data_IF_921072120271
#
_entry.id   IF_921072120271
#
_cell.length_a   1.000
_cell.length_b   1.000
_cell.length_c   1.000
_cell.angle_alpha   90.00
_cell.angle_beta   90.00
_cell.angle_gamma   90.00
#
_symmetry.space_group_name_H-M   'P 1'
#
loop_
_entity.id
_entity.type
_entity.pdbx_description
1 polymer ?
#
# COMPACT_ATOMS: atom_id res chain seq x y z
N UNK A 1 16.55 -7.40 -4.23
CA UNK A 1 15.47 -6.16 -5.12
C UNK A 1 16.20 -5.40 -5.86
N UNK A 2 16.59 -5.28 -6.97
CA UNK A 2 17.49 -4.18 -7.58
C UNK A 2 16.96 -2.89 -8.43
N UNK A 3 15.63 -3.39 -8.38
CA UNK A 3 14.68 -2.72 -9.84
C UNK A 3 13.96 -1.26 -8.86
N UNK A 4 13.78 -1.44 -7.30
CA UNK A 4 13.37 0.14 -6.67
C UNK A 4 14.02 1.26 -6.65
N UNK A 5 15.13 1.26 -7.26
CA UNK A 5 16.03 2.37 -6.73
C UNK A 5 16.43 2.77 -8.63
N UNK A 6 16.04 2.42 -9.70
CA UNK A 6 15.80 2.91 -11.10
C UNK A 6 15.54 4.41 -10.94
N UNK A 7 16.19 4.42 -11.98
CA UNK A 7 16.22 6.30 -12.42
C UNK A 7 14.50 6.31 -13.41
N UNK A 8 13.86 5.26 -13.38
CA UNK A 8 12.48 5.53 -13.81
C UNK A 8 11.30 5.34 -12.49
N UNK A 9 11.44 4.42 -11.76
CA UNK A 9 11.06 4.47 -10.39
C UNK A 9 11.66 5.85 -9.46
N UNK A 10 12.69 6.51 -9.84
CA UNK A 10 12.70 7.85 -8.69
C UNK A 10 11.74 8.63 -9.36
N UNK A 11 12.25 8.84 -10.63
CA UNK A 11 11.39 9.73 -12.01
C UNK A 11 9.87 9.81 -11.29
N UNK A 12 9.18 8.61 -11.44
CA UNK A 12 7.61 8.44 -11.00
C UNK A 12 7.24 9.37 -9.84
N UNK A 13 8.18 8.42 -8.66
CA UNK A 13 7.73 8.96 -7.25
C UNK A 13 8.15 10.37 -7.32
N UNK A 14 8.72 11.14 -7.73
CA UNK A 14 9.35 12.35 -7.70
C UNK A 14 8.37 13.78 -8.37
N UNK A 15 7.14 12.38 -9.15
CA UNK A 15 6.20 13.34 -9.80
C UNK A 15 5.19 14.28 -9.21
N UNK A 16 5.42 15.60 -9.45
CA UNK A 16 4.74 16.65 -8.95
C UNK A 16 3.14 16.40 -8.70
N UNK A 17 2.58 15.77 -9.40
CA UNK A 17 1.13 15.38 -9.50
C UNK A 17 0.79 14.68 -8.37
N UNK A 18 1.75 13.29 -8.64
CA UNK A 18 1.78 12.36 -7.20
C UNK A 18 2.12 13.09 -5.91
N UNK A 19 3.01 14.05 -5.74
CA UNK A 19 3.39 14.39 -4.30
C UNK A 19 2.71 14.90 -3.87
N UNK A 20 2.09 16.37 -4.73
CA UNK A 20 0.77 17.31 -4.63
C UNK A 20 -0.21 16.51 -3.37
N UNK A 21 -0.62 15.04 -3.86
CA UNK A 21 -1.88 14.16 -3.24
C UNK A 21 -1.35 14.03 -1.76
N UNK A 22 -0.50 12.83 -2.41
CA UNK A 22 0.36 12.91 -0.88
C UNK A 22 0.57 13.57 -0.25
N UNK A 23 1.46 14.44 -0.35
CA UNK A 23 1.57 15.64 0.59
C UNK A 23 0.24 16.54 1.18
N UNK A 24 -0.62 16.34 0.43
CA UNK A 24 -2.14 16.69 1.08
C UNK A 24 -2.65 15.79 2.23
N UNK A 25 -2.45 14.01 1.76
CA UNK A 25 -3.43 13.36 2.56
C UNK A 25 -2.48 13.11 3.97
N UNK A 26 -1.12 12.97 3.53
CA UNK A 26 -0.33 12.73 4.72
C UNK A 26 -0.07 14.24 5.39
N UNK A 27 -0.24 15.31 4.74
CA UNK A 27 -0.63 16.95 5.35
C UNK A 27 0.80 17.45 5.92
N UNK A 28 2.10 16.81 5.23
CA UNK A 28 3.20 17.45 5.05
C UNK A 28 3.78 17.28 3.76
N UNK A 29 5.13 18.08 3.51
CA UNK A 29 6.03 17.75 2.89
C UNK A 29 7.23 17.02 2.58
N UNK A 30 7.36 16.97 3.98
CA UNK A 30 8.51 15.84 4.35
C UNK A 30 8.24 14.47 4.93
N UNK A 31 8.24 13.91 3.06
CA UNK A 31 7.92 12.48 2.94
C UNK A 31 9.17 11.38 2.94
N UNK A 32 8.71 10.52 2.79
CA UNK A 32 9.58 9.59 2.23
C UNK A 32 8.83 8.63 1.60
N UNK A 33 9.30 8.21 0.29
CA UNK A 33 9.12 6.48 -0.34
C UNK A 33 9.73 5.53 -0.31
N UNK A 34 8.89 4.80 0.28
CA UNK A 34 9.67 3.30 0.40
C UNK A 34 8.70 2.36 -0.26
N UNK A 35 9.24 1.00 -0.56
CA UNK A 35 8.52 -0.14 -1.34
C UNK A 35 7.72 0.04 -2.38
N UNK A 36 8.58 0.36 -3.32
CA UNK A 36 8.02 0.30 -4.71
C UNK A 36 7.40 -0.92 -4.90
N UNK A 37 6.35 -1.38 -5.73
CA UNK A 37 6.34 -2.71 -6.24
C UNK A 37 5.81 -2.88 -7.94
N UNK A 38 6.00 -3.65 -8.67
CA UNK A 38 5.83 -3.98 -10.13
C UNK A 38 4.83 -5.31 -9.52
N UNK A 39 3.62 -5.51 -9.91
CA UNK A 39 2.57 -6.56 -10.00
C UNK A 39 2.24 -6.45 -11.13
N UNK A 40 2.40 -7.75 -11.81
CA UNK A 40 1.58 -8.35 -13.11
C UNK A 40 0.39 -9.01 -12.43
N UNK A 41 -0.61 -9.02 -12.64
CA UNK A 41 -1.79 -10.01 -11.65
C UNK A 41 -3.04 -9.66 -12.29
N UNK A 42 -4.26 -10.36 -11.77
CA UNK A 42 -5.38 -9.84 -12.73
C UNK A 42 -6.39 -9.31 -10.97
N UNK A 43 -7.26 -8.72 -10.99
CA UNK A 43 -8.20 -8.10 -9.77
C UNK A 43 -8.76 -9.18 -9.07
N UNK A 44 -8.79 -10.07 -9.91
CA UNK A 44 -9.43 -11.12 -8.37
C UNK A 44 -8.68 -11.72 -7.72
N UNK A 45 -7.60 -12.09 -8.00
CA UNK A 45 -6.68 -12.02 -7.12
C UNK A 45 -5.89 -11.55 -5.67
N UNK A 46 -6.47 -10.80 -5.49
CA UNK A 46 -6.74 -9.40 -4.36
C UNK A 46 -8.83 -9.55 -4.04
N UNK A 47 -9.12 -10.51 -4.27
CA UNK A 47 -10.75 -10.27 -4.16
C UNK A 47 -11.28 -9.62 -2.97
N UNK A 48 -10.43 -10.96 -1.80
CA UNK A 48 -11.09 -10.40 -0.55
C UNK A 48 -10.87 -9.33 0.57
N UNK A 49 -11.88 -8.85 0.75
CA UNK A 49 -11.10 -7.74 1.81
C UNK A 49 -10.00 -7.50 2.51
N UNK A 50 -9.09 -6.46 2.39
CA UNK A 50 -7.71 -6.40 3.15
C UNK A 50 -7.40 -5.29 3.88
N UNK A 51 -6.33 -4.81 4.28
CA UNK A 51 -5.30 -4.28 4.57
C UNK A 51 -4.07 -4.86 4.16
N UNK A 52 -3.20 -4.02 3.49
CA UNK A 52 -1.76 -4.56 3.27
C UNK A 52 -1.16 -4.37 4.60
N UNK A 53 -0.21 -5.65 5.02
CA UNK A 53 0.11 -5.70 6.67
C UNK A 53 0.91 -4.29 6.83
N UNK A 54 2.14 -3.93 5.89
CA UNK A 54 2.39 -3.17 6.37
C UNK A 54 1.93 -1.91 6.53
N UNK A 55 0.87 -1.54 5.99
CA UNK A 55 0.31 -0.47 6.28
C UNK A 55 -0.84 -0.53 7.08
N UNK A 56 -1.40 -1.47 8.19
CA UNK A 56 -2.01 -1.67 9.38
C UNK A 56 -1.19 -1.60 10.58
N UNK A 57 0.17 -1.40 10.59
CA UNK A 57 1.67 -1.69 11.30
C UNK A 57 1.85 -0.33 11.24
N UNK A 58 1.65 0.26 10.30
CA UNK A 58 2.71 1.63 9.99
C UNK A 58 1.80 2.90 8.93
N UNK A 59 1.46 4.12 9.64
CA UNK A 59 0.88 4.89 8.69
C UNK A 59 1.13 5.07 7.47
N UNK A 60 0.87 4.47 6.28
CA UNK A 60 1.37 4.70 4.72
C UNK A 60 0.40 5.62 3.94
N UNK A 61 0.52 5.91 2.68
CA UNK A 61 -0.27 6.37 1.65
C UNK A 61 0.05 5.50 0.58
N UNK A 62 -0.86 5.13 0.04
CA UNK A 62 -0.49 4.32 -1.01
C UNK A 62 -0.54 4.57 -2.57
N UNK A 63 0.09 4.72 -3.31
CA UNK A 63 -0.25 5.35 -5.35
C UNK A 63 -0.43 3.90 -5.59
N UNK A 64 -1.24 3.86 -6.65
CA UNK A 64 -1.34 2.53 -7.08
C UNK A 64 -1.28 3.25 -9.05
N UNK A 65 -0.48 2.95 -9.52
CA UNK A 65 -0.05 3.50 -10.77
C UNK A 65 -0.41 2.17 -12.13
N UNK A 66 -1.16 2.40 -13.04
CA UNK A 66 -1.88 1.53 -14.64
C UNK A 66 -0.43 2.17 -15.14
N UNK A 67 0.07 0.55 -15.23
CA UNK A 67 1.00 0.66 -16.09
C UNK A 67 0.75 0.17 -18.16
N UNK A 68 0.08 -1.11 -17.39
CA UNK A 68 -0.22 -1.88 -18.53
C UNK A 68 -1.86 -2.71 -18.43
N UNK A 69 -2.79 -2.61 -19.78
CA UNK A 69 -3.97 -3.36 -19.45
C UNK A 69 -4.81 -3.08 -18.29
N UNK A 70 -4.56 -1.82 -17.85
CA UNK A 70 -5.51 -1.01 -16.93
C UNK A 70 -6.62 -0.62 -16.78
N UNK A 71 -7.65 -1.02 -16.32
CA UNK A 71 -8.94 -0.51 -17.13
C UNK A 71 -10.54 0.06 -15.45
N UNK A 72 -10.72 0.75 -16.25
CA UNK A 72 -11.96 0.95 -14.98
C UNK A 72 -12.35 -0.34 -14.53
N UNK A 73 -12.67 -1.33 -15.23
CA UNK A 73 -13.42 -2.39 -14.57
C UNK A 73 -12.07 -2.95 -13.83
N UNK A 74 -10.83 -3.23 -13.97
CA UNK A 74 -9.74 -3.28 -12.89
C UNK A 74 -9.57 -2.33 -11.77
N UNK A 75 -10.08 -1.18 -11.66
CA UNK A 75 -10.39 -0.84 -10.34
C UNK A 75 -9.93 -1.09 -8.75
N UNK A 76 -9.63 -0.74 -8.04
CA UNK A 76 -8.94 -0.94 -6.80
C UNK A 76 -11.07 -0.63 -6.20
N UNK A 77 -11.55 -1.31 -5.49
CA UNK A 77 -12.63 -1.10 -4.46
C UNK A 77 -11.82 -0.67 -3.05
N UNK A 78 -12.72 -0.03 -2.07
CA UNK A 78 -12.40 0.30 -1.34
C UNK A 78 -13.79 0.95 -0.30
N UNK A 79 -13.37 0.60 0.89
CA UNK A 79 -14.92 0.73 1.64
C UNK A 79 -13.97 2.26 2.79
N UNK A 80 -15.24 3.43 2.04
CA UNK A 80 -14.43 4.57 2.66
C UNK A 80 -14.60 4.48 4.06
N UNK A 81 -13.85 5.43 5.20
CA UNK A 81 -13.80 5.55 6.36
C UNK A 81 -13.18 5.01 6.96
N UNK A 82 -13.02 3.43 6.70
CA UNK A 82 -12.43 2.16 6.98
C UNK A 82 -10.75 2.68 7.44
N UNK A 83 -9.92 3.20 6.77
CA UNK A 83 -8.81 3.92 7.48
C UNK A 83 -9.08 3.86 8.78
N UNK A 84 -9.96 4.65 9.40
CA UNK A 84 -9.91 5.09 10.65
C UNK A 84 -9.69 4.18 11.58
N UNK A 85 -10.43 2.57 11.56
CA UNK A 85 -10.50 1.70 12.52
C UNK A 85 -9.06 1.07 12.75
N UNK A 86 -8.48 0.97 11.92
CA UNK A 86 -6.61 0.83 12.22
C UNK A 86 -6.85 -0.49 12.71
N UNK A 87 -7.54 -1.72 11.97
CA UNK A 87 -7.73 -2.88 12.01
C UNK A 87 -8.03 -4.00 10.82
N UNK A 88 -7.59 -5.32 10.47
CA UNK A 88 -7.70 -5.78 9.53
C UNK A 88 -9.36 -6.06 9.22
N UNK A 89 -10.05 -6.03 7.91
CA UNK A 89 -11.53 -6.28 7.84
C UNK A 89 -12.19 -7.47 8.53
N UNK A 90 -13.00 -7.60 9.04
CA UNK A 90 -13.72 -8.92 9.24
C UNK A 90 -13.59 -10.23 7.87
N UNK A 91 -13.98 -11.51 8.34
CA UNK A 91 -14.01 -12.38 7.17
C UNK A 91 -14.78 -12.33 6.22
N UNK A 92 -15.97 -11.95 6.85
CA UNK A 92 -17.05 -12.28 5.44
C UNK A 92 -17.09 -10.82 5.11
N UNK A 93 -17.73 -11.22 3.73
CA UNK A 93 -18.31 -9.38 2.93
C UNK A 93 -19.56 -8.58 3.93
N UNK A 94 -20.15 -9.97 4.19
CA UNK A 94 -21.44 -9.40 4.87
C UNK A 94 -21.19 -8.30 6.43
N UNK A 95 -20.18 -9.17 7.31
CA UNK A 95 -19.94 -7.97 8.35
C UNK A 95 -18.53 -6.77 7.37
N UNK A 96 -17.95 -6.83 7.18
CA UNK A 96 -17.40 -5.42 6.27
C UNK A 96 -18.43 -4.87 5.89
N UNK A 97 -19.66 -5.35 4.34
CA UNK A 97 -20.34 -4.38 4.15
C UNK A 97 -21.12 -3.45 4.79
N UNK A 98 -21.34 -3.96 6.42
CA UNK A 98 -22.39 -3.43 7.59
C UNK A 98 -21.52 -2.32 8.16
N UNK A 99 -20.04 -1.88 7.31
CA UNK A 99 -19.26 -0.47 7.79
C UNK A 99 -19.43 0.36 7.02
N UNK A 100 -20.72 -0.03 6.01
CA UNK A 100 -20.87 1.03 4.59
C UNK A 100 -21.22 0.82 3.28
N UNK A 101 -21.00 1.30 1.70
CA UNK A 101 -21.25 1.33 0.90
C UNK A 101 -19.97 1.25 -0.05
N UNK A 102 -19.28 0.04 -0.73
CA UNK A 102 -17.88 0.20 -1.29
C UNK A 102 -17.99 1.21 -2.30
N UNK A 103 -16.86 1.41 -2.57
CA UNK A 103 -16.74 2.44 -3.81
C UNK A 103 -15.46 2.08 -5.15
N UNK A 104 -15.72 2.05 -6.12
CA UNK A 104 -14.58 1.77 -7.06
C UNK A 104 -13.76 3.24 -7.66
N UNK A 105 -12.54 2.76 -7.34
CA UNK A 105 -11.77 4.09 -7.76
C UNK A 105 -12.06 4.32 -9.38
N UNK A 106 -12.63 5.65 -9.85
CA UNK A 106 -13.05 6.03 -10.71
C UNK A 106 -11.91 6.56 -11.65
N UNK A 107 -12.71 6.53 -12.72
CA UNK A 107 -11.69 7.19 -13.69
C UNK A 107 -10.40 6.77 -14.00
N UNK A 108 -9.74 5.06 -13.59
CA UNK A 108 -8.48 4.25 -13.55
C UNK A 108 -7.97 3.80 -15.24
N UNK A 109 -7.07 3.54 -15.45
CA UNK A 109 -6.59 3.24 -16.78
C UNK A 109 -5.35 3.50 -16.72
N UNK A 110 -4.71 2.68 -17.56
CA UNK A 110 -2.82 2.91 -18.23
C UNK A 110 -2.27 4.20 -18.39
N UNK A 111 -1.46 5.00 -17.49
CA UNK A 111 -1.24 6.04 -17.39
C UNK A 111 -1.90 7.09 -16.26
N UNK A 112 -2.53 6.34 -15.63
CA UNK A 112 -3.37 7.02 -14.34
C UNK A 112 -2.66 6.49 -13.31
N UNK A 113 -3.30 7.27 -11.93
CA UNK A 113 -2.74 6.93 -10.74
C UNK A 113 -4.17 7.21 -10.11
N UNK A 114 -4.11 6.32 -9.03
CA UNK A 114 -5.19 6.94 -8.01
C UNK A 114 -4.17 6.69 -6.49
N UNK A 115 -4.53 7.38 -5.22
CA UNK A 115 -3.66 7.32 -4.02
C UNK A 115 -4.95 7.07 -3.20
N UNK A 116 -5.01 6.38 -2.02
CA UNK A 116 -5.44 6.51 -1.14
C UNK A 116 -4.30 5.63 0.28
N UNK A 117 -5.32 6.47 1.43
CA UNK A 117 -4.63 5.86 2.99
C UNK A 117 -4.25 3.97 3.16
N UNK A 118 -3.44 3.85 3.28
CA UNK A 118 -3.39 2.18 2.99
C UNK A 118 -4.08 1.56 3.43
N UNK A 119 -4.33 2.04 5.22
CA UNK A 119 -5.52 1.57 6.17
C UNK A 119 -7.05 0.84 5.89
N UNK A 120 -6.80 1.88 4.74
CA UNK A 120 -8.31 1.36 4.23
C UNK A 120 -8.71 0.47 3.69
N UNK A 121 -9.90 -0.69 4.21
CA UNK A 121 -10.33 -2.05 3.80
C UNK A 121 -10.19 -1.56 2.04
N UNK A 122 -9.91 -2.56 1.22
CA UNK A 122 -9.76 -2.33 -0.14
C UNK A 122 -9.53 -3.95 -0.82
N UNK A 123 -10.00 -4.29 -1.88
CA UNK A 123 -9.99 -5.32 -2.23
C UNK A 123 -10.25 -4.97 -3.98
N UNK A 124 -9.46 -6.44 -5.07
CA UNK A 124 -9.98 -5.83 -6.17
C UNK A 124 -11.15 -6.41 -6.98
N UNK A 125 -12.10 -6.39 -7.92
CA UNK A 125 -12.57 -7.04 -8.46
C UNK A 125 -12.77 -8.62 -8.60
N UNK A 126 -13.79 -9.47 -7.82
CA UNK A 126 -13.72 -11.08 -7.62
C UNK A 126 -14.19 -11.09 -9.25
N UNK A 127 -14.90 -10.56 -10.34
CA UNK A 127 -15.41 -10.92 -11.25
C UNK A 127 -13.99 -10.79 -12.33
N UNK A 128 -13.74 -9.61 -12.01
CA UNK A 128 -12.53 -9.62 -13.47
C UNK A 128 -10.92 -10.01 -13.68
N UNK A 129 -11.09 -10.80 -13.99
CA UNK A 129 -10.14 -11.75 -14.60
C UNK A 129 -8.99 -11.29 -15.94
N UNK A 130 -8.96 -9.87 -16.40
CA UNK A 130 -8.27 -9.27 -17.25
C UNK A 130 -6.72 -9.25 -16.27
N UNK A 131 -5.47 -9.72 -17.39
CA UNK A 131 -4.54 -9.16 -16.69
C UNK A 131 -4.01 -7.69 -16.75
N UNK A 132 -3.69 -7.33 -15.97
CA UNK A 132 -2.80 -5.76 -15.41
C UNK A 132 -1.28 -5.98 -15.00
N UNK A 133 -0.52 -4.71 -15.21
CA UNK A 133 0.75 -4.56 -14.70
C UNK A 133 -0.02 -3.01 -14.05
N UNK A 134 0.74 -3.04 -12.84
CA UNK A 134 0.69 -1.92 -11.36
C UNK A 134 1.66 -1.77 -11.44
N UNK A 135 2.23 -0.18 -10.91
CA UNK A 135 3.37 -0.23 -10.37
C UNK A 135 2.51 0.63 -8.72
N UNK A 136 2.47 -0.12 -7.84
CA UNK A 136 2.54 0.53 -6.71
C UNK A 136 3.53 1.47 -5.69
N UNK A 137 3.54 2.42 -5.25
CA UNK A 137 4.42 3.80 -4.77
C UNK A 137 3.90 3.57 -3.08
N UNK A 138 4.69 3.67 -2.38
CA UNK A 138 4.20 4.06 -1.04
C UNK A 138 4.87 4.95 -0.53
N UNK A 139 4.18 5.92 0.81
CA UNK A 139 4.98 6.96 1.43
C UNK A 139 4.64 6.93 2.36
N UNK A 140 5.51 7.27 3.36
CA UNK A 140 4.67 7.98 4.45
C UNK A 140 5.81 8.99 5.12
N UNK A 141 5.35 9.84 6.26
CA UNK A 141 6.00 10.95 6.52
C UNK A 141 7.51 10.75 6.77
N UNK A 142 8.49 11.59 6.62
CA UNK A 142 9.98 11.58 7.44
C UNK A 142 9.99 11.55 8.41
N UNK A 143 9.31 12.10 9.32
CA UNK A 143 9.27 11.63 10.83
C UNK A 143 9.23 10.19 11.32
N UNK A 144 8.13 9.64 10.77
CA UNK A 144 7.64 8.25 10.74
C UNK A 144 9.21 7.28 11.07
N UNK A 145 9.08 6.19 12.13
CA UNK A 145 9.85 5.45 12.11
C UNK A 145 10.52 4.80 11.02
N UNK A 146 11.48 4.28 10.17
CA UNK A 146 11.68 3.26 9.50
C UNK A 146 10.72 1.92 9.07
N UNK A 147 10.48 1.72 8.38
CA UNK A 147 9.27 0.20 8.23
C UNK A 147 10.77 -0.76 8.24
N UNK A 148 10.39 -2.09 9.05
CA UNK A 148 10.99 -2.89 8.84
C UNK A 148 10.99 -3.23 7.35
N UNK A 149 12.65 -4.02 7.33
CA UNK A 149 12.35 -4.57 5.51
C UNK A 149 11.80 -5.98 6.26
N UNK A 150 10.79 -6.47 5.00
CA UNK A 150 10.23 -7.83 4.65
C UNK A 150 10.99 -8.78 4.03
N UNK A 151 11.20 -9.52 4.84
CA UNK A 151 12.35 -11.08 4.08
C UNK A 151 11.53 -11.68 3.12
N UNK A 152 10.62 -12.24 3.22
CA UNK A 152 9.45 -12.97 3.27
C UNK A 152 7.94 -12.14 3.68
N UNK A 153 7.38 -12.01 1.98
CA UNK A 153 5.76 -11.24 2.52
C UNK A 153 4.68 -12.79 3.16
N UNK A 154 5.17 -13.73 2.08
CA UNK A 154 4.20 -14.86 2.65
C UNK A 154 4.68 -15.08 3.92
N UNK A 155 5.67 -15.41 4.17
CA UNK A 155 5.87 -15.83 5.89
C UNK A 155 6.05 -15.07 6.50
N UNK A 156 5.69 -14.10 6.81
CA UNK A 156 5.75 -12.36 7.05
C UNK A 156 6.44 -12.15 7.67
N UNK A 157 8.20 -12.72 7.05
CA UNK A 157 9.20 -12.47 8.15
C UNK A 157 9.90 -11.06 8.13
N UNK A 158 9.98 -10.39 9.00
CA UNK A 158 11.05 -9.20 9.04
C UNK A 158 11.86 -8.91 10.05
N UNK A 159 13.18 -8.60 9.02
CA UNK A 159 14.39 -7.64 9.22
C UNK A 159 14.57 -6.80 10.49
N UNK A 160 15.45 -7.02 11.24
CA UNK A 160 15.68 -5.64 11.70
C UNK A 160 16.29 -4.37 10.94
N UNK A 161 16.58 -4.40 9.94
CA UNK A 161 16.60 -3.69 9.38
C UNK A 161 15.70 -3.19 8.51
N UNK A 162 16.14 -1.80 8.08
CA UNK A 162 14.66 -0.46 7.41
C UNK A 162 15.05 -1.04 6.07
N UNK A 163 13.71 -0.96 5.60
CA UNK A 163 13.25 -0.94 4.08
C UNK A 163 13.75 0.09 2.93
N UNK A 164 14.21 -0.13 2.29
CA UNK A 164 15.14 0.55 1.59
C UNK A 164 14.13 1.60 1.16
N UNK A 165 14.75 2.95 0.99
CA UNK A 165 13.95 4.15 0.41
C UNK A 165 14.77 5.13 -0.19
N UNK A 166 14.02 6.58 -0.36
CA UNK A 166 14.99 7.60 -0.87
C UNK A 166 13.58 9.01 -0.59
N UNK A 167 14.31 9.86 -0.17
CA UNK A 167 13.80 11.29 -0.19
C UNK A 167 13.09 12.18 -0.84
N UNK A 168 12.49 12.52 -1.14
CA UNK A 168 11.64 13.82 -2.56
C UNK A 168 12.62 14.58 -2.22
N UNK A 169 12.89 15.18 -1.30
CA UNK A 169 14.24 16.53 -1.11
C UNK A 169 15.26 16.45 -0.06
N UNK A 170 16.26 16.82 0.34
CA UNK A 170 17.12 17.59 1.08
C UNK A 170 16.04 17.76 2.13
N UNK A 171 15.88 16.64 3.39
CA UNK A 171 14.35 17.16 4.11
C UNK A 171 15.15 17.16 5.56
N UNK A 172 14.98 17.49 6.44
CA UNK A 172 15.43 17.77 7.62
C UNK A 172 14.53 17.27 8.94
N UNK A 173 14.89 16.21 9.27
CA UNK A 173 13.77 15.72 10.58
C UNK A 173 13.68 14.45 9.75
N UNK A 174 14.40 13.79 9.33
CA UNK A 174 14.50 12.27 8.43
C UNK A 174 14.83 11.30 10.08
N UNK A 175 13.49 10.50 9.53
CA UNK A 175 13.75 9.09 11.25
C UNK A 175 14.20 8.44 10.53
N UNK A 176 15.77 7.95 11.16
CA UNK A 176 16.34 7.04 11.12
C UNK A 176 16.04 5.34 11.83
N UNK A 177 15.42 5.55 12.85
CA UNK A 177 14.99 4.48 13.62
C UNK A 177 13.91 3.87 13.19
N UNK A 178 14.71 2.67 13.11
CA UNK A 178 13.57 1.13 12.67
C UNK A 178 12.36 0.82 13.37
N UNK A 179 11.36 0.75 12.53
CA UNK A 179 10.01 0.75 13.67
C UNK A 179 10.20 -0.34 14.58
N UNK A 180 9.63 -0.49 15.55
CA UNK A 180 9.20 -2.03 16.37
C UNK A 180 7.93 -2.57 15.78
N UNK A 181 7.80 -4.13 15.30
CA UNK A 181 7.33 -4.98 15.15
C UNK A 181 6.47 -4.80 16.54
N UNK A 182 4.78 -4.66 16.39
CA UNK A 182 4.18 -4.44 17.75
C UNK A 182 4.52 -5.82 18.30
N UNK A 183 4.08 -6.15 19.82
CA UNK A 183 4.36 -7.80 20.33
C UNK A 183 3.40 -8.51 20.26
N UNK A 184 1.99 -7.87 20.18
CA UNK A 184 1.04 -8.32 19.67
C UNK A 184 1.21 -9.03 18.41
N UNK A 185 1.35 -8.66 17.03
CA UNK A 185 1.85 -9.19 15.95
C UNK A 185 2.91 -10.16 15.86
N UNK A 186 3.63 -10.89 16.46
CA UNK A 186 4.38 -11.45 16.89
C UNK A 186 4.09 -12.99 17.35
N UNK A 187 2.89 -13.26 18.00
CA UNK A 187 1.62 -14.54 18.76
C UNK A 187 0.46 -14.65 17.40
N UNK A 188 0.77 -14.09 16.72
CA UNK A 188 -0.32 -13.88 15.27
C UNK A 188 0.16 -14.79 14.60
N UNK A 189 1.77 -14.80 14.46
CA UNK A 189 2.44 -15.91 13.51
C UNK A 189 2.13 -17.19 13.45
N UNK A 190 1.97 -17.65 14.95
CA UNK A 190 1.53 -19.03 15.34
C UNK A 190 0.06 -19.36 14.90
N UNK A 191 -0.67 -18.76 14.95
CA UNK A 191 -2.25 -18.98 14.65
C UNK A 191 -2.59 -19.22 13.26
N UNK A 192 -2.08 -18.04 12.45
CA UNK A 192 -2.24 -17.42 10.75
C UNK A 192 -1.71 -18.98 9.94
N UNK A 193 -1.55 -19.48 10.33
CA UNK A 193 -0.82 -20.90 8.90
C UNK A 193 -2.07 -20.44 8.41
N UNK A 194 -2.17 -19.86 7.07
CA UNK A 194 -2.97 -20.17 5.99
C UNK A 194 -2.59 -21.57 5.57
N UNK A 195 -4.26 -22.45 5.33
CA UNK A 195 -4.47 -23.32 4.91
C UNK A 195 -3.97 -23.02 3.31
N UNK A 196 -3.38 -23.87 2.50
CA UNK A 196 -3.17 -23.62 1.02
C UNK A 196 -4.02 -24.42 0.62
#
# INVERSE_FOLDING_TARGET
MPYLETDAIRRVAQDSAIVSVVETILGTQDLVMWGANIRRSTPNQASAWHVDLESLLWPTVTVGIGLEGCTQESATWCLPGTHRLRQAPPLTDAEVLSHGEPEQIAGFGDGYFYTFDARVWHRGDPTTSQERVMLFIHYQRASAPRIPMMEDYILQTFSTDAAPFFTLATQEGLSTGVAKIPWWYRWQRWTSRIRA
#
